data_IF_422490485766
#
_entry.id   IF_422490485766
#
_cell.length_a   1.000
_cell.length_b   1.000
_cell.length_c   1.000
_cell.angle_alpha   90.00
_cell.angle_beta   90.00
_cell.angle_gamma   90.00
#
_symmetry.space_group_name_H-M   'P 1'
#
loop_
_entity.id
_entity.type
_entity.pdbx_description
1 polymer ?
#
# COMPACT_ATOMS: atom_id res chain seq x y z
N UNK A 1 -0.75 -12.35 12.63
CA UNK A 1 -0.57 -11.65 11.82
C UNK A 1 -2.42 -11.79 11.25
N UNK A 2 -2.88 -11.11 10.30
CA UNK A 2 -4.30 -11.34 10.29
C UNK A 2 -4.70 -11.66 8.73
N UNK A 3 -3.78 -12.75 8.31
CA UNK A 3 -3.93 -13.41 7.16
C UNK A 3 -3.21 -12.45 5.50
N UNK A 4 -3.10 -11.04 5.91
CA UNK A 4 -2.46 -10.60 4.94
C UNK A 4 -1.22 -10.61 4.75
N UNK A 5 -0.57 -10.87 3.30
CA UNK A 5 0.56 -10.67 2.82
C UNK A 5 1.63 -9.31 3.37
N UNK A 6 2.61 -9.17 4.69
CA UNK A 6 3.17 -7.62 4.31
C UNK A 6 4.20 -7.82 2.93
N UNK A 7 4.38 -6.08 3.28
CA UNK A 7 5.45 -6.14 2.38
C UNK A 7 6.75 -7.09 1.90
N UNK A 8 7.11 -7.58 3.04
CA UNK A 8 8.25 -8.73 2.69
C UNK A 8 8.06 -9.85 2.00
N UNK A 9 7.20 -10.43 2.93
CA UNK A 9 6.57 -11.72 2.29
C UNK A 9 6.08 -11.46 0.82
N UNK A 10 5.88 -10.10 0.14
CA UNK A 10 5.12 -10.27 -1.32
C UNK A 10 6.76 -10.14 -1.91
N UNK A 11 8.12 -9.75 -1.35
CA UNK A 11 8.81 -9.48 -2.06
C UNK A 11 9.47 -10.28 -2.18
N UNK A 12 9.38 -11.70 -1.13
CA UNK A 12 10.33 -12.84 -1.17
C UNK A 12 9.87 -13.15 -1.90
N UNK A 13 8.15 -13.57 -2.43
CA UNK A 13 7.76 -14.22 -3.54
C UNK A 13 7.98 -14.08 -4.95
N UNK A 14 8.23 -12.48 -4.59
CA UNK A 14 9.01 -12.21 -6.21
C UNK A 14 10.13 -12.55 -6.39
N UNK A 15 10.92 -12.73 -5.83
CA UNK A 15 12.52 -12.35 -6.07
C UNK A 15 12.92 -13.86 -6.25
N UNK A 16 12.07 -14.70 -5.75
CA UNK A 16 11.78 -16.72 -6.05
C UNK A 16 11.48 -17.05 -6.97
N UNK A 17 10.67 -15.90 -7.91
CA UNK A 17 10.01 -16.52 -8.78
C UNK A 17 10.37 -15.60 -10.01
N UNK A 18 10.96 -16.00 -11.42
CA UNK A 18 11.29 -15.11 -12.59
C UNK A 18 9.51 -14.92 -13.30
N UNK A 19 8.80 -15.59 -13.24
CA UNK A 19 7.54 -14.85 -13.96
C UNK A 19 6.85 -14.13 -12.96
N UNK A 20 7.05 -14.02 -11.41
CA UNK A 20 6.00 -13.28 -10.41
C UNK A 20 7.36 -12.00 -11.02
N UNK A 21 8.60 -12.47 -10.78
CA UNK A 21 9.40 -11.29 -10.78
C UNK A 21 9.00 -9.78 -11.84
N UNK A 22 8.86 -10.89 -13.28
CA UNK A 22 8.87 -9.91 -14.29
C UNK A 22 7.49 -9.38 -14.38
N UNK A 23 6.24 -9.59 -13.87
CA UNK A 23 4.82 -9.11 -13.25
C UNK A 23 5.60 -7.97 -12.22
N UNK A 24 5.86 -8.08 -11.55
CA UNK A 24 6.55 -6.77 -10.10
C UNK A 24 7.44 -5.75 -11.00
N UNK A 25 7.74 -6.25 -12.33
CA UNK A 25 8.82 -5.14 -12.57
C UNK A 25 8.01 -4.21 -13.30
N UNK A 26 6.76 -4.51 -14.01
CA UNK A 26 5.67 -3.70 -14.08
C UNK A 26 4.95 -3.00 -13.45
N UNK A 27 4.84 -3.71 -12.33
CA UNK A 27 3.82 -3.36 -11.34
C UNK A 27 4.87 -2.11 -10.16
N UNK A 28 5.68 -2.27 -10.28
CA UNK A 28 6.82 -1.64 -9.34
C UNK A 28 6.41 -0.44 -8.75
N UNK A 29 6.29 0.73 -9.27
CA UNK A 29 5.46 1.95 -9.11
C UNK A 29 4.23 1.95 -7.88
N UNK A 30 3.08 0.63 -7.90
CA UNK A 30 2.26 0.66 -6.92
C UNK A 30 2.93 -0.03 -5.81
N UNK A 31 3.35 -0.98 -6.17
CA UNK A 31 3.97 -1.65 -5.22
C UNK A 31 4.94 -0.70 -4.35
N UNK A 32 5.73 -0.18 -4.50
CA UNK A 32 6.74 0.97 -3.81
C UNK A 32 5.78 2.04 -3.24
N UNK A 33 4.45 2.15 -3.73
CA UNK A 33 3.82 3.67 -2.77
C UNK A 33 2.91 2.45 -1.62
N UNK A 34 2.83 1.23 -2.40
CA UNK A 34 2.14 0.62 -1.34
C UNK A 34 2.86 0.76 0.30
N UNK A 35 4.08 0.43 0.25
CA UNK A 35 4.98 0.12 0.87
C UNK A 35 5.08 1.05 1.60
N UNK A 36 5.71 2.64 0.81
CA UNK A 36 5.76 3.47 1.80
C UNK A 36 4.39 3.85 2.65
N UNK A 37 2.79 3.35 2.44
CA UNK A 37 2.00 3.77 2.64
C UNK A 37 1.63 3.33 3.87
N UNK A 38 2.23 1.70 4.47
CA UNK A 38 2.02 0.66 5.31
C UNK A 38 3.23 1.16 6.14
N UNK A 39 4.37 1.52 5.88
CA UNK A 39 5.37 2.02 6.45
C UNK A 39 4.73 3.29 7.52
N UNK A 40 4.03 4.55 6.60
CA UNK A 40 3.40 5.29 7.36
C UNK A 40 3.15 5.43 8.44
N UNK A 41 1.77 4.72 8.01
CA UNK A 41 0.81 4.03 8.50
C UNK A 41 1.38 3.48 9.99
N UNK A 42 2.23 2.80 10.28
CA UNK A 42 3.16 1.84 11.33
C UNK A 42 3.98 2.86 11.93
N UNK A 43 4.51 3.90 11.51
CA UNK A 43 5.37 5.38 12.08
C UNK A 43 4.12 5.75 12.66
N UNK A 44 3.15 6.10 11.80
CA UNK A 44 2.20 6.88 13.08
C UNK A 44 1.63 5.91 14.28
N UNK A 45 1.87 4.84 14.41
CA UNK A 45 1.36 4.04 15.26
C UNK A 45 -0.08 3.93 15.00
N UNK A 46 -0.65 3.43 13.98
CA UNK A 46 -1.72 3.51 13.47
C UNK A 46 -2.24 2.11 12.86
N UNK A 47 -3.45 1.62 13.48
CA UNK A 47 -3.41 0.32 12.76
C UNK A 47 -4.74 0.60 11.41
N UNK A 48 -4.90 -0.39 10.71
CA UNK A 48 -5.94 -0.41 9.70
C UNK A 48 -6.88 0.10 10.15
N UNK A 49 -7.73 -0.12 11.05
CA UNK A 49 -9.07 0.60 11.14
C UNK A 49 -8.99 2.16 11.95
N UNK A 50 -7.83 2.34 12.34
CA UNK A 50 -7.48 3.74 12.61
C UNK A 50 -7.35 4.76 11.57
N UNK A 51 -6.61 3.67 10.25
CA UNK A 51 -6.26 4.87 9.50
C UNK A 51 -7.45 4.70 9.15
N UNK A 52 -8.40 4.04 8.61
CA UNK A 52 -9.32 3.86 8.17
C UNK A 52 -10.68 5.06 8.42
N UNK A 53 -10.66 4.61 10.01
CA UNK A 53 -11.45 5.91 10.77
C UNK A 53 -11.03 7.58 10.41
N UNK A 54 -9.88 7.58 10.38
CA UNK A 54 -9.03 8.81 9.94
C UNK A 54 -9.48 9.48 8.82
N UNK A 55 -9.92 8.55 7.52
CA UNK A 55 -10.26 9.04 6.38
C UNK A 55 -11.26 8.93 6.05
N UNK A 56 -12.54 8.31 6.90
CA UNK A 56 -13.67 8.16 6.59
C UNK A 56 -13.48 7.11 5.58
N UNK A 57 -12.99 6.13 6.27
CA UNK A 57 -13.49 4.69 4.55
C UNK A 57 -13.66 3.45 5.52
N UNK A 58 -13.92 2.30 5.15
CA UNK A 58 -13.89 0.81 5.54
C UNK A 58 -12.51 0.36 6.11
N UNK A 59 -11.88 -0.46 6.70
CA UNK A 59 -11.17 -0.93 7.27
C UNK A 59 -10.80 -2.02 6.12
N UNK A 60 -11.59 -2.65 5.65
CA UNK A 60 -11.10 -2.97 4.40
C UNK A 60 -11.07 -2.95 3.38
N UNK A 61 -11.31 -1.40 3.01
CA UNK A 61 -10.58 -0.49 1.85
C UNK A 61 -9.06 -0.38 1.89
N UNK A 62 -9.03 -0.06 3.42
CA UNK A 62 -7.32 -0.14 3.61
C UNK A 62 -6.26 -1.18 3.82
N UNK A 63 -7.04 -2.14 4.23
CA UNK A 63 -6.72 -3.77 3.70
C UNK A 63 -6.87 -4.09 2.54
N UNK A 64 -7.14 -3.69 1.48
CA UNK A 64 -7.30 -4.39 0.18
C UNK A 64 -6.01 -2.99 -0.47
N UNK A 65 -6.17 -2.21 0.00
CA UNK A 65 -5.30 -0.95 -1.08
C UNK A 65 -3.81 -1.95 -0.37
N UNK A 66 -3.46 -2.25 0.79
CA UNK A 66 -1.68 -2.56 1.75
C UNK A 66 -1.92 -3.92 0.95
N UNK A 67 -2.85 -4.76 0.72
CA UNK A 67 -2.36 -6.00 -0.05
C UNK A 67 -2.08 -6.08 -1.50
N UNK A 68 -2.49 -5.12 -2.14
CA UNK A 68 -2.14 -4.81 -3.39
C UNK A 68 -2.81 -5.30 -4.39
N UNK A 69 -3.94 -5.94 -3.95
CA UNK A 69 -4.99 -6.76 -4.34
C UNK A 69 -6.09 -5.96 -5.86
N UNK A 70 -5.81 -4.58 -5.89
CA UNK A 70 -6.89 -3.86 -6.66
C UNK A 70 -6.22 -2.55 -6.68
N UNK A 71 -6.44 -1.74 -7.83
CA UNK A 71 -6.05 -0.71 -8.34
C UNK A 71 -6.98 0.20 -7.14
N UNK A 72 -6.36 1.21 -6.23
CA UNK A 72 -7.60 1.98 -6.06
C UNK A 72 -7.58 3.48 -6.99
N UNK A 73 -8.57 4.28 -6.59
CA UNK A 73 -9.02 5.49 -7.69
C UNK A 73 -7.10 6.25 -6.81
N UNK A 74 -6.98 7.55 -7.97
CA UNK A 74 -6.16 8.46 -7.03
C UNK A 74 -6.58 8.83 -6.32
N UNK A 75 -7.11 9.80 -6.29
CA UNK A 75 -8.76 10.54 -4.86
C UNK A 75 -7.95 9.38 -3.80
N UNK A 76 -8.75 8.43 -3.56
CA UNK A 76 -8.51 7.21 -2.60
C UNK A 76 -7.15 7.63 -1.72
N UNK A 77 -6.16 7.07 -2.67
CA UNK A 77 -4.44 7.04 -2.47
C UNK A 77 -4.11 8.49 -1.47
N UNK A 78 -4.46 9.91 -2.44
CA UNK A 78 -4.36 10.90 -1.97
C UNK A 78 -4.72 11.36 -0.80
N UNK A 79 -5.88 10.71 -0.25
CA UNK A 79 -6.67 11.34 0.81
C UNK A 79 -5.99 9.90 2.26
N UNK A 80 -5.39 9.40 1.71
CA UNK A 80 -4.82 8.13 2.40
C UNK A 80 -3.57 8.82 3.28
N UNK A 81 -2.50 9.13 1.85
CA UNK A 81 -1.86 10.11 2.45
C UNK A 81 -1.79 10.88 3.38
N UNK A 82 -2.81 12.23 2.81
CA UNK A 82 -3.12 13.43 4.01
C UNK A 82 -3.68 12.55 5.08
N UNK A 83 -4.20 11.63 5.31
CA UNK A 83 -4.48 10.87 6.67
C UNK A 83 -3.72 10.57 7.77
N UNK A 84 -2.26 10.17 6.76
CA UNK A 84 -0.86 10.14 7.39
C UNK A 84 -0.14 10.89 7.40
N UNK A 85 0.05 12.12 6.88
CA UNK A 85 0.08 13.84 7.25
C UNK A 85 1.03 14.08 6.58
N UNK A 86 1.35 12.99 4.91
CA UNK A 86 1.93 12.85 3.88
C UNK A 86 1.20 13.45 2.97
N UNK A 87 2.37 14.05 1.76
CA UNK A 87 2.32 14.59 0.79
C UNK A 87 2.40 13.66 -0.71
N UNK A 88 0.89 13.20 -1.66
CA UNK A 88 2.15 12.18 -2.94
C UNK A 88 2.11 13.39 -3.63
N UNK A 89 3.52 13.26 -4.22
CA UNK A 89 4.16 13.71 -5.49
C UNK A 89 4.62 12.61 -6.59
N UNK A 90 3.34 12.91 -8.00
CA UNK A 90 4.15 12.17 -9.32
C UNK A 90 4.77 13.00 -9.96
N UNK A 91 6.01 12.09 -10.74
CA UNK A 91 6.77 12.53 -11.27
C UNK A 91 7.32 11.42 -12.54
N UNK A 92 6.82 11.78 -13.63
CA UNK A 92 6.82 11.54 -14.87
C UNK A 92 8.33 11.50 -15.73
N UNK A 93 8.81 10.33 -15.57
CA UNK A 93 10.48 10.17 -16.11
C UNK A 93 10.38 9.71 -17.74
#
# INVERSE_FOLDING_TARGET
MNGLKGWNEIKGEILSNPEVLSEYETMRPQYELIAQIVKARIENGLTQQELAERIGTKQSNISRLESGEYNPSLDFIIKTAQGLGKEIHFVLR
#
